data_IF_685856925207
#
_entry.id   IF_685856925207
#
_cell.length_a   1.000
_cell.length_b   1.000
_cell.length_c   1.000
_cell.angle_alpha   90.00
_cell.angle_beta   90.00
_cell.angle_gamma   90.00
#
_symmetry.space_group_name_H-M   'P 1'
#
loop_
_entity.id
_entity.type
_entity.pdbx_description
1 polymer ?
#
# COMPACT_ATOMS: atom_id res chain seq x y z
N UNK A 1 -14.82 30.41 -8.77
CA UNK A 1 -14.04 29.75 -8.40
C UNK A 1 -12.70 30.08 -7.14
N UNK A 2 -12.53 29.92 -6.64
CA UNK A 2 -11.22 30.47 -5.82
C UNK A 2 -9.78 29.53 -6.28
N UNK A 3 -9.01 30.29 -7.10
CA UNK A 3 -7.97 29.35 -6.92
C UNK A 3 -7.79 28.64 -5.86
N UNK A 4 -7.30 27.24 -5.64
CA UNK A 4 -6.74 26.18 -4.89
C UNK A 4 -5.36 27.19 -4.07
N UNK A 5 -5.57 27.59 -2.44
CA UNK A 5 -4.39 28.26 -1.77
C UNK A 5 -3.07 26.91 -2.22
N UNK A 6 -1.52 28.01 -2.20
CA UNK A 6 -0.61 26.89 -2.33
C UNK A 6 -0.47 26.18 -1.35
N UNK A 7 -0.89 27.06 -0.14
CA UNK A 7 -0.86 26.01 0.98
C UNK A 7 -1.56 25.11 1.12
N UNK A 8 -3.12 24.86 0.90
CA UNK A 8 -3.48 23.72 0.65
C UNK A 8 -2.85 22.64 -0.72
N UNK A 9 -2.61 22.64 -1.73
CA UNK A 9 -1.89 22.17 -2.58
C UNK A 9 -0.45 21.59 -1.64
N UNK A 10 -0.03 22.34 -1.15
CA UNK A 10 1.18 21.84 0.04
C UNK A 10 0.99 20.77 0.59
N UNK A 11 0.00 21.16 1.46
CA UNK A 11 -0.39 19.84 2.56
C UNK A 11 -1.16 18.71 1.76
N UNK A 12 -2.02 18.71 0.70
CA UNK A 12 -2.45 17.46 0.25
C UNK A 12 -1.24 16.96 -0.26
N UNK A 13 -0.20 17.28 -1.14
CA UNK A 13 0.90 16.55 -1.16
C UNK A 13 1.47 15.58 -0.21
N UNK A 14 1.74 16.75 0.86
CA UNK A 14 2.02 15.97 1.83
C UNK A 14 1.74 14.61 2.80
N UNK A 15 -0.19 14.95 2.73
CA UNK A 15 -0.90 14.06 3.16
C UNK A 15 -0.10 12.68 2.13
N UNK A 16 -0.73 12.75 0.77
CA UNK A 16 -0.48 11.88 -0.11
C UNK A 16 1.30 11.05 -0.15
N UNK A 17 2.18 11.98 0.86
CA UNK A 17 3.02 11.40 0.90
C UNK A 17 3.43 10.46 1.77
N UNK A 18 2.89 10.99 2.84
CA UNK A 18 2.43 9.77 4.01
C UNK A 18 1.43 8.98 3.62
N UNK A 19 0.56 8.78 2.79
CA UNK A 19 -0.24 7.47 2.61
C UNK A 19 0.59 6.57 1.73
N UNK A 20 1.52 6.79 0.69
CA UNK A 20 2.56 6.48 -0.29
C UNK A 20 3.40 5.82 0.93
N UNK A 21 4.19 6.10 2.43
CA UNK A 21 5.32 5.58 2.71
C UNK A 21 4.79 4.83 3.61
N UNK A 22 3.22 4.84 4.00
CA UNK A 22 2.39 3.71 5.30
C UNK A 22 2.39 2.51 4.28
N UNK A 23 1.64 3.10 2.17
CA UNK A 23 1.52 1.42 1.76
C UNK A 23 2.92 0.82 1.58
N UNK A 24 4.04 1.57 1.59
CA UNK A 24 5.13 1.11 1.38
C UNK A 24 6.05 0.19 2.27
N UNK A 25 6.19 0.58 3.53
CA UNK A 25 5.80 0.16 5.16
C UNK A 25 5.10 -1.43 4.95
N UNK A 26 3.85 -1.19 4.55
CA UNK A 26 2.93 -2.68 4.55
C UNK A 26 3.40 -3.70 3.72
N UNK A 27 3.69 -3.18 2.64
CA UNK A 27 4.29 -3.92 1.08
C UNK A 27 5.59 -4.62 2.18
N UNK A 28 6.53 -4.34 2.38
CA UNK A 28 7.70 -4.41 2.70
C UNK A 28 6.87 -5.79 4.22
N UNK A 29 6.19 -5.14 5.24
CA UNK A 29 5.52 -6.53 5.54
C UNK A 29 5.09 -7.90 5.37
N UNK A 30 4.04 -7.14 4.59
CA UNK A 30 3.36 -8.55 3.69
C UNK A 30 4.35 -9.48 2.84
N UNK A 31 5.37 -8.72 1.78
CA UNK A 31 6.54 -9.41 1.39
C UNK A 31 7.19 -10.03 2.37
N UNK A 32 8.21 -9.75 3.56
CA UNK A 32 8.37 -10.80 4.85
C UNK A 32 7.79 -11.73 5.52
N UNK A 33 6.52 -11.69 5.39
CA UNK A 33 5.20 -12.44 5.85
C UNK A 33 5.24 -13.83 4.27
N UNK A 34 5.12 -12.96 3.65
CA UNK A 34 5.13 -14.39 2.25
C UNK A 34 6.38 -15.45 1.58
N UNK A 35 7.70 -14.32 1.84
CA UNK A 35 8.77 -15.19 2.08
C UNK A 35 9.32 -16.11 3.49
N UNK A 36 8.31 -16.38 4.44
CA UNK A 36 8.67 -16.55 5.73
C UNK A 36 7.26 -18.33 5.51
N UNK A 37 6.16 -17.64 4.59
CA UNK A 37 5.30 -18.81 4.59
C UNK A 37 5.87 -19.62 3.37
N UNK A 38 6.62 -18.98 2.16
CA UNK A 38 6.61 -20.21 1.21
C UNK A 38 8.43 -21.26 2.30
N UNK A 39 9.08 -20.61 2.76
CA UNK A 39 10.13 -21.06 3.65
C UNK A 39 9.86 -22.30 4.54
N UNK A 40 8.60 -21.71 5.27
CA UNK A 40 7.84 -23.07 5.58
C UNK A 40 7.86 -24.85 4.67
N UNK A 41 6.91 -23.94 4.14
CA UNK A 41 6.64 -25.04 3.26
C UNK A 41 7.56 -25.41 2.40
N UNK A 42 8.95 -25.23 1.96
CA UNK A 42 9.78 -25.50 1.06
C UNK A 42 10.46 -26.35 2.09
N UNK A 43 10.30 -26.33 3.59
CA UNK A 43 10.79 -27.30 4.39
C UNK A 43 10.26 -28.48 5.06
N UNK A 44 9.03 -28.80 4.43
CA UNK A 44 7.85 -29.37 4.40
C UNK A 44 7.21 -29.58 5.47
N UNK A 45 7.51 -27.91 5.97
CA UNK A 45 6.28 -27.36 7.18
C UNK A 45 4.81 -27.49 6.97
N UNK A 46 3.84 -28.25 7.61
CA UNK A 46 2.47 -26.77 7.18
C UNK A 46 2.26 -25.61 7.68
N UNK A 47 2.83 -25.07 6.38
CA UNK A 47 2.53 -23.47 6.26
C UNK A 47 1.06 -23.60 6.80
N UNK A 48 0.16 -23.34 7.75
CA UNK A 48 -1.36 -23.71 8.14
C UNK A 48 -1.92 -22.87 7.08
N UNK A 49 -3.19 -23.64 6.71
CA UNK A 49 -3.94 -22.96 6.05
C UNK A 49 -4.38 -21.57 6.37
N UNK A 50 -4.35 -21.06 7.68
CA UNK A 50 -4.79 -19.96 8.73
C UNK A 50 -3.67 -18.99 7.99
N UNK A 51 -2.11 -18.91 8.15
CA UNK A 51 -1.42 -18.22 8.08
C UNK A 51 -1.04 -17.93 6.17
N UNK A 52 -1.08 -18.77 5.00
CA UNK A 52 -1.74 -18.67 4.07
C UNK A 52 -2.87 -17.76 3.93
N UNK A 53 -3.82 -18.27 4.36
CA UNK A 53 -5.21 -17.10 3.92
C UNK A 53 -4.39 -15.78 4.37
N UNK A 54 -4.49 -15.92 5.98
CA UNK A 54 -4.36 -14.47 6.30
C UNK A 54 -3.08 -13.63 5.36
N UNK A 55 -2.00 -13.93 4.67
CA UNK A 55 -1.04 -13.14 4.03
C UNK A 55 -1.45 -13.37 2.35
N UNK A 56 -2.52 -13.89 1.95
CA UNK A 56 -3.27 -13.95 0.84
C UNK A 56 -4.14 -12.53 1.45
N UNK A 57 -5.08 -12.51 2.16
CA UNK A 57 -5.69 -11.25 2.69
C UNK A 57 -5.16 -9.93 2.84
N UNK A 58 -4.08 -10.07 3.51
CA UNK A 58 -3.19 -9.19 3.92
C UNK A 58 -2.89 -8.32 2.00
N UNK A 59 -1.97 -9.10 1.48
CA UNK A 59 -1.58 -9.04 -0.06
C UNK A 59 -3.12 -8.11 -1.30
N UNK A 60 -3.96 -8.67 -0.60
CA UNK A 60 -5.25 -8.18 -1.30
C UNK A 60 -5.13 -6.75 -0.70
N UNK A 61 -5.39 -6.46 0.32
CA UNK A 61 -5.62 -5.55 1.33
C UNK A 61 -4.68 -4.15 0.54
N UNK A 62 -3.24 -4.41 0.67
CA UNK A 62 -2.46 -3.97 -0.15
C UNK A 62 -2.55 -3.85 -1.47
N UNK A 63 -2.83 -4.32 -2.56
CA UNK A 63 -3.08 -4.36 -3.87
C UNK A 63 -4.19 -3.32 -3.91
N UNK A 64 -5.21 -3.28 -2.96
CA UNK A 64 -6.16 -1.76 -3.22
C UNK A 64 -5.84 -0.81 -2.27
N UNK A 65 -5.23 -0.60 -1.22
CA UNK A 65 -4.10 0.72 -0.72
C UNK A 65 -3.61 0.41 -2.13
N UNK A 66 -2.69 0.23 -2.71
CA UNK A 66 -1.65 0.66 -3.50
C UNK A 66 -2.40 1.12 -4.85
N UNK A 67 -3.61 0.72 -5.62
CA UNK A 67 -4.15 1.39 -6.40
C UNK A 67 -5.55 2.36 -6.30
N UNK A 68 -5.09 2.50 -4.79
CA UNK A 68 -6.20 4.05 -4.42
C UNK A 68 -5.16 4.90 -4.42
N UNK A 69 -3.46 4.81 -3.81
CA UNK A 69 -2.59 5.89 -3.62
C UNK A 69 -2.40 6.18 -5.42
N UNK A 70 -2.51 5.29 -6.14
CA UNK A 70 -1.98 5.70 -7.63
C UNK A 70 -3.25 6.46 -7.94
N UNK A 71 -4.50 6.71 -7.91
CA UNK A 71 -5.55 6.85 -7.99
C UNK A 71 -5.40 8.42 -7.48
N UNK A 72 -5.17 8.55 -6.43
CA UNK A 72 -4.84 10.21 -5.80
C UNK A 72 -3.55 10.37 -6.35
N UNK A 73 -2.86 10.16 -6.45
CA UNK A 73 -1.90 10.77 -7.22
C UNK A 73 -2.14 11.04 -8.62
N UNK A 74 -2.94 10.35 -9.54
CA UNK A 74 -3.21 10.85 -10.91
C UNK A 74 -4.22 12.04 -10.46
N UNK A 75 -5.08 11.78 -9.67
CA UNK A 75 -6.08 13.29 -9.62
C UNK A 75 -4.99 14.42 -8.99
N UNK A 76 -4.03 14.36 -7.91
CA UNK A 76 -3.25 15.05 -7.67
C UNK A 76 -2.50 16.02 -8.94
N UNK A 77 -2.24 15.28 -10.21
CA UNK A 77 -1.26 15.50 -10.94
C UNK A 77 -2.32 16.59 -12.08
N UNK A 78 -3.46 16.27 -12.06
CA UNK A 78 -4.20 16.88 -13.21
C UNK A 78 -4.84 18.01 -12.14
N UNK A 79 -5.06 18.27 -10.99
CA UNK A 79 -4.92 19.28 -10.19
C UNK A 79 -4.46 20.56 -10.36
N UNK A 80 -3.65 20.36 -10.92
CA UNK A 80 -1.90 21.67 -10.91
C UNK A 80 -2.30 21.78 -12.32
N UNK A 81 -2.59 22.85 -13.40
CA UNK A 81 -2.43 23.31 -14.91
C UNK A 81 -0.84 23.53 -14.98
#
# INVERSE_FOLDING_TARGET
MTTPDAHAIRAYHAALNRHRDAALRQATYVKELAASILDDLLRGRDASSREARDALHQTAFLLEALIAIETLTQDAEHLIP
#
